data_IF_105287017911
#
_entry.id   IF_105287017911
#
_cell.length_a   1.000
_cell.length_b   1.000
_cell.length_c   1.000
_cell.angle_alpha   90.00
_cell.angle_beta   90.00
_cell.angle_gamma   90.00
#
_symmetry.space_group_name_H-M   'P 1'
#
loop_
_entity.id
_entity.type
_entity.pdbx_description
1 polymer ?
#
# COMPACT_ATOMS: atom_id res chain seq x y z
N UNK A 1 3.02 28.64 -18.08
CA UNK A 1 2.46 27.64 -18.59
C UNK A 1 2.56 27.13 -16.59
N UNK A 2 1.16 26.75 -15.83
CA UNK A 2 0.90 26.08 -15.17
C UNK A 2 1.89 25.16 -15.09
N UNK A 3 1.91 24.20 -14.61
CA UNK A 3 2.36 22.78 -14.19
C UNK A 3 1.36 21.90 -13.04
N UNK A 4 0.97 21.32 -12.89
CA UNK A 4 0.19 20.23 -12.02
C UNK A 4 1.45 19.77 -11.68
N UNK A 5 1.86 20.36 -10.26
CA UNK A 5 3.18 19.00 -9.66
C UNK A 5 2.54 18.10 -8.86
N UNK A 6 2.95 16.86 -9.39
CA UNK A 6 1.89 15.73 -8.50
C UNK A 6 3.20 15.35 -7.50
N UNK A 7 2.78 14.89 -6.10
CA UNK A 7 4.02 14.66 -5.32
C UNK A 7 3.69 12.96 -5.16
N UNK A 8 4.74 12.62 -4.53
CA UNK A 8 4.48 11.13 -4.10
C UNK A 8 4.44 10.83 -2.67
N UNK A 9 3.41 9.98 -2.19
CA UNK A 9 3.35 9.80 -1.10
C UNK A 9 3.66 8.09 -1.17
N UNK A 10 4.59 8.13 -0.17
CA UNK A 10 4.85 6.98 0.37
C UNK A 10 4.24 6.34 1.41
N UNK A 11 3.66 4.86 1.53
CA UNK A 11 2.77 4.22 2.54
C UNK A 11 4.31 2.85 3.02
N UNK A 12 4.29 3.31 4.12
CA UNK A 12 6.12 2.17 5.14
C UNK A 12 4.51 1.60 5.66
N UNK A 13 5.68 0.69 6.11
CA UNK A 13 5.13 -0.81 7.24
C UNK A 13 5.37 -0.18 8.94
N UNK A 14 4.42 0.19 9.01
CA UNK A 14 4.59 0.76 10.82
C UNK A 14 5.13 -0.26 11.95
N UNK A 15 5.06 -1.59 11.80
CA UNK A 15 5.81 -2.41 12.36
C UNK A 15 6.18 -3.50 11.27
N UNK A 16 7.02 -4.53 12.34
CA UNK A 16 7.18 -5.68 11.56
C UNK A 16 6.22 -6.62 11.08
N UNK A 17 5.81 -7.25 9.81
CA UNK A 17 4.94 -8.30 9.21
C UNK A 17 4.69 -8.77 8.38
N UNK A 18 4.18 -9.49 7.97
CA UNK A 18 3.91 -10.59 6.66
C UNK A 18 3.16 -9.10 6.02
N UNK A 19 3.68 -9.02 4.39
CA UNK A 19 2.64 -8.21 4.11
C UNK A 19 2.17 -9.20 3.03
N UNK A 20 0.44 -9.14 2.89
CA UNK A 20 -0.55 -9.61 1.79
C UNK A 20 -0.86 -8.79 0.67
N UNK A 21 -1.08 -8.98 0.34
CA UNK A 21 -1.94 -8.01 -1.26
C UNK A 21 -3.25 -8.53 -1.49
N UNK A 22 -3.37 -9.78 -0.82
CA UNK A 22 -4.89 -10.42 -1.17
C UNK A 22 -5.60 -9.91 0.23
N UNK A 23 -6.66 -10.30 0.04
CA UNK A 23 -7.63 -10.74 1.58
C UNK A 23 -7.40 -12.27 1.96
N UNK A 24 -7.39 -13.24 0.78
CA UNK A 24 -6.79 -14.41 0.87
C UNK A 24 -6.53 -14.91 -0.55
N UNK A 25 -5.99 -16.43 -0.47
CA UNK A 25 -5.61 -16.74 -1.39
C UNK A 25 -5.83 -16.84 -2.74
N UNK A 26 -7.51 -16.92 -2.88
CA UNK A 26 -8.48 -16.58 -4.18
C UNK A 26 -8.69 -15.54 -4.55
N UNK A 27 -8.30 -14.69 -3.73
CA UNK A 27 -8.90 -13.06 -4.27
C UNK A 27 -8.11 -12.23 -5.02
N UNK A 28 -8.57 -11.66 -5.56
CA UNK A 28 -7.96 -10.48 -6.33
C UNK A 28 -6.96 -9.89 -4.92
N UNK A 29 -6.06 -8.84 -6.07
CA UNK A 29 -5.09 -8.10 -4.82
C UNK A 29 -6.22 -7.01 -4.80
N UNK A 30 -5.89 -6.51 -3.39
CA UNK A 30 -6.87 -5.23 -3.26
C UNK A 30 -6.46 -4.12 -4.52
N UNK A 31 -5.08 -3.90 -4.73
CA UNK A 31 -5.13 -3.43 -5.77
C UNK A 31 -3.61 -2.81 -6.69
N UNK A 32 -3.82 -2.94 -7.64
CA UNK A 32 -2.60 -2.99 -8.79
C UNK A 32 -2.07 -1.96 -9.21
N UNK A 33 -0.71 -1.19 -9.72
CA UNK A 33 0.13 -0.48 -10.30
C UNK A 33 -0.73 0.29 -11.25
N UNK A 34 -1.79 1.33 -11.18
CA UNK A 34 -2.49 2.25 -11.98
C UNK A 34 -4.32 2.58 -10.89
N UNK A 35 -3.74 1.61 -10.19
CA UNK A 35 -5.25 1.74 -9.41
C UNK A 35 -5.37 3.01 -8.70
N UNK A 36 -6.65 3.61 -8.98
CA UNK A 36 -7.15 4.85 -8.32
C UNK A 36 -7.42 4.48 -7.20
N UNK A 37 -6.90 5.30 -5.87
CA UNK A 37 -7.30 4.75 -4.48
C UNK A 37 -7.69 6.30 -3.96
N UNK A 38 -8.43 5.83 -2.58
CA UNK A 38 -8.95 6.88 -1.85
C UNK A 38 -8.31 7.15 -0.38
N UNK A 39 -8.51 7.93 0.00
CA UNK A 39 -8.17 8.26 1.29
C UNK A 39 -8.66 7.34 2.36
N UNK A 40 -7.76 6.17 3.40
CA UNK A 40 -8.52 5.04 3.95
C UNK A 40 -8.81 4.34 3.35
N UNK A 41 -8.88 4.07 2.23
CA UNK A 41 -8.67 2.70 0.79
C UNK A 41 -7.94 1.42 1.31
N UNK A 42 -9.03 -0.06 2.01
CA UNK A 42 -7.40 -0.74 2.72
C UNK A 42 -6.37 -1.16 0.78
N UNK A 43 -4.94 -0.93 1.24
CA UNK A 43 -4.48 -1.54 0.15
C UNK A 43 -3.99 -2.74 0.52
N UNK A 44 -3.68 -3.44 1.87
CA UNK A 44 -3.03 -4.50 1.79
C UNK A 44 -3.35 -5.03 3.38
N UNK A 45 -3.13 -5.81 3.38
CA UNK A 45 -3.09 -6.62 4.85
C UNK A 45 -1.89 -6.84 5.23
N UNK A 46 -1.26 -6.54 6.51
CA UNK A 46 0.14 -6.40 7.38
C UNK A 46 -0.47 -7.52 8.59
N UNK A 47 0.38 -8.85 8.46
CA UNK A 47 0.13 -9.58 9.59
C UNK A 47 1.11 -9.65 10.47
N UNK A 48 0.72 -9.12 11.89
CA UNK A 48 1.87 -9.25 13.41
C UNK A 48 1.15 -9.58 14.37
N UNK A 49 1.87 -10.99 14.64
CA UNK A 49 1.39 -11.55 15.65
C UNK A 49 0.24 -11.62 15.77
N UNK A 50 -0.02 -12.92 14.96
CA UNK A 50 -1.44 -13.44 14.90
C UNK A 50 -2.50 -12.21 14.97
N UNK A 51 -2.34 -11.27 14.43
CA UNK A 51 -3.54 -9.91 14.11
C UNK A 51 -3.08 -9.34 12.67
N UNK A 52 -4.23 -9.46 11.78
CA UNK A 52 -4.14 -8.79 10.52
C UNK A 52 -4.59 -7.61 10.54
N UNK A 53 -3.60 -6.52 10.64
CA UNK A 53 -3.54 -5.42 10.68
C UNK A 53 -3.82 -4.31 8.83
N UNK A 54 -5.30 -3.56 8.70
CA UNK A 54 -5.49 -2.96 7.29
C UNK A 54 -4.74 -2.25 7.05
N UNK A 55 -3.93 -1.96 6.05
CA UNK A 55 -2.98 -1.16 5.00
C UNK A 55 -3.90 -0.02 4.75
N UNK A 56 -4.07 1.43 5.18
CA UNK A 56 -5.10 2.06 4.51
C UNK A 56 -4.26 3.37 3.63
N UNK A 57 -4.95 3.26 2.88
CA UNK A 57 -4.14 4.53 1.93
C UNK A 57 -4.39 5.67 2.80
N UNK A 58 -3.16 6.65 2.92
CA UNK A 58 -3.09 8.10 3.27
C UNK A 58 -3.82 9.00 2.59
N UNK A 59 -3.57 9.03 1.57
CA UNK A 59 -4.11 9.89 0.52
C UNK A 59 -4.85 8.95 -0.71
N UNK A 60 -5.59 10.31 -0.87
CA UNK A 60 -6.16 9.61 -2.09
C UNK A 60 -5.36 10.07 -3.69
N UNK A 61 -5.39 8.95 -4.67
CA UNK A 61 -4.25 9.32 -5.68
C UNK A 61 -4.22 7.99 -6.18
N UNK A 62 -3.04 7.61 -7.12
CA UNK A 62 -3.35 6.81 -8.26
C UNK A 62 -1.73 5.73 -7.97
N UNK A 63 -1.80 4.48 -7.71
CA UNK A 63 -0.60 3.48 -7.24
C UNK A 63 0.15 3.72 -8.38
N UNK A 64 1.82 4.46 -7.55
CA UNK A 64 2.56 4.24 -8.74
C UNK A 64 3.54 3.14 -8.64
N UNK A 65 3.56 2.39 -7.49
CA UNK A 65 4.75 1.56 -7.44
C UNK A 65 4.28 0.86 -6.49
N UNK A 66 4.09 -0.74 -6.47
CA UNK A 66 3.83 -1.83 -5.30
C UNK A 66 5.46 -2.52 -5.35
N UNK A 67 6.06 -1.90 -4.31
CA UNK A 67 7.52 -2.41 -3.96
C UNK A 67 7.59 -3.52 -3.04
N UNK A 68 6.19 -3.82 -1.96
CA UNK A 68 6.92 -4.45 -1.47
C UNK A 68 6.17 -6.07 -1.75
N UNK A 69 6.64 -7.27 -2.12
CA UNK A 69 6.16 -8.64 -2.73
C UNK A 69 5.18 -9.02 -1.85
N UNK A 70 4.21 -9.49 -2.38
CA UNK A 70 3.26 -10.48 -1.55
C UNK A 70 4.00 -11.44 -0.89
N UNK A 71 3.42 -11.97 0.33
CA UNK A 71 3.95 -12.51 1.29
C UNK A 71 5.38 -12.55 2.32
N UNK A 72 6.21 -11.25 1.88
CA UNK A 72 7.15 -11.03 2.36
C UNK A 72 7.25 -10.28 3.33
N UNK A 73 8.33 -10.77 4.17
CA UNK A 73 8.61 -10.11 5.44
C UNK A 73 9.00 -8.78 5.58
N UNK A 74 8.31 -8.07 6.44
CA UNK A 74 9.04 -6.83 6.35
C UNK A 74 9.15 -6.33 7.57
N UNK A 75 9.99 -5.34 7.40
CA UNK A 75 10.69 -4.55 8.62
C UNK A 75 9.61 -3.30 9.08
N UNK A 76 9.93 -2.69 10.51
CA UNK A 76 9.10 -1.21 10.80
C UNK A 76 10.13 -0.25 9.48
N UNK A 77 9.26 0.51 8.95
CA UNK A 77 10.15 1.24 7.95
C UNK A 77 9.90 1.04 6.85
N UNK A 78 10.20 -0.26 6.04
CA UNK A 78 10.48 -0.67 4.41
C UNK A 78 8.97 -0.35 4.27
N UNK A 79 9.49 0.30 2.60
CA UNK A 79 8.59 0.55 1.89
C UNK A 79 7.16 -0.41 1.30
N UNK A 80 5.86 -0.07 1.34
CA UNK A 80 5.48 -0.97 0.63
C UNK A 80 4.55 -0.52 -0.74
N UNK A 81 4.30 1.19 -0.88
CA UNK A 81 3.71 1.82 -2.10
C UNK A 81 4.07 2.91 -2.09
N UNK A 82 4.35 3.09 -3.33
CA UNK A 82 4.34 4.60 -3.43
C UNK A 82 3.18 5.04 -4.38
N UNK A 83 2.28 6.09 -3.93
CA UNK A 83 0.80 6.89 -4.44
C UNK A 83 1.21 8.23 -5.23
N UNK A 84 0.95 8.40 -6.12
CA UNK A 84 0.85 9.56 -6.82
C UNK A 84 -0.85 10.35 -6.90
N UNK A 85 -0.10 11.85 -6.16
CA UNK A 85 -1.15 12.50 -5.93
C UNK A 85 -1.47 14.08 -6.61
N UNK A 86 -1.89 14.77 -6.44
CA UNK A 86 -2.04 15.90 -7.45
C UNK A 86 -1.92 17.24 -6.08
#
# INVERSE_FOLDING_TARGET
MAETEKKLVEVRARMSGVFYRKPSPDQPPYVEVGSVVKKKQVLALLETMKVFQKVKSPASGEILQIVADDEAALKDGDLMFVIEVD
#
